data_IF_732476059669
#
_entry.id   IF_732476059669
#
_cell.length_a   1.000
_cell.length_b   1.000
_cell.length_c   1.000
_cell.angle_alpha   90.00
_cell.angle_beta   90.00
_cell.angle_gamma   90.00
#
_symmetry.space_group_name_H-M   'P 1'
#
loop_
_entity.id
_entity.type
_entity.pdbx_description
1 polymer ?
#
# COMPACT_ATOMS: atom_id res chain seq x y z
N UNK A 1 14.45 -7.04 17.06
CA UNK A 1 15.10 -5.91 16.95
C UNK A 1 13.59 -4.79 16.38
N UNK A 2 13.38 -3.62 16.92
CA UNK A 2 13.15 -2.35 16.51
C UNK A 2 13.70 -1.65 15.25
N UNK A 3 13.21 -1.26 14.13
CA UNK A 3 14.13 -0.54 13.30
C UNK A 3 12.28 0.16 12.51
N UNK A 4 12.87 2.07 12.64
CA UNK A 4 11.93 2.61 11.95
C UNK A 4 12.05 3.35 10.67
N UNK A 5 11.38 3.83 10.10
CA UNK A 5 11.40 3.95 8.60
C UNK A 5 10.37 5.17 8.30
N UNK A 6 10.68 6.52 8.14
CA UNK A 6 9.78 7.56 8.10
C UNK A 6 10.02 8.08 6.15
N UNK A 7 8.93 7.69 5.26
CA UNK A 7 9.11 7.92 4.14
C UNK A 7 8.08 8.94 4.06
N UNK A 8 9.32 9.72 3.44
CA UNK A 8 8.41 11.54 2.87
C UNK A 8 7.20 11.26 2.26
N UNK A 9 6.50 12.62 2.49
CA UNK A 9 5.56 12.90 1.35
C UNK A 9 6.06 12.75 0.17
N UNK A 10 5.23 11.89 -1.24
CA UNK A 10 5.21 11.91 -2.51
C UNK A 10 6.40 10.88 -2.85
N UNK A 11 7.04 10.34 -2.01
CA UNK A 11 8.17 9.63 -2.21
C UNK A 11 7.93 8.02 -1.82
N UNK A 12 8.96 6.97 -2.62
CA UNK A 12 8.93 5.33 -2.14
C UNK A 12 10.29 4.72 -1.39
N UNK A 13 10.09 3.80 -0.72
CA UNK A 13 11.09 3.47 -0.13
C UNK A 13 11.34 1.78 -0.43
N UNK A 14 12.31 1.20 -0.43
CA UNK A 14 12.34 -0.24 -0.17
C UNK A 14 12.86 -0.56 1.09
N UNK A 15 12.05 -1.83 1.97
CA UNK A 15 12.22 -2.02 2.99
C UNK A 15 12.21 -3.94 3.14
N UNK A 16 13.51 -4.15 3.37
CA UNK A 16 14.01 -5.77 3.30
C UNK A 16 12.78 -6.19 4.57
N UNK A 17 11.81 -7.68 5.11
CA UNK A 17 11.23 -8.25 6.09
C UNK A 17 11.69 -9.23 5.54
N UNK A 18 11.78 -10.02 6.92
CA UNK A 18 12.18 -11.63 7.33
C UNK A 18 10.67 -12.51 7.51
N UNK A 19 10.61 -13.52 7.12
CA UNK A 19 9.63 -14.33 7.52
C UNK A 19 9.02 -13.96 9.54
N UNK A 20 7.98 -13.84 9.85
CA UNK A 20 6.92 -13.59 10.90
C UNK A 20 7.77 -12.16 11.70
N UNK A 21 8.39 -11.31 10.94
CA UNK A 21 8.33 -10.11 11.35
C UNK A 21 7.44 -9.60 11.72
N UNK A 22 6.76 -8.30 12.08
CA UNK A 22 5.65 -7.15 12.35
C UNK A 22 5.85 -6.56 11.41
N UNK A 23 5.17 -6.13 10.58
CA UNK A 23 5.23 -4.58 9.62
C UNK A 23 4.32 -3.66 10.09
N UNK A 24 4.56 -2.65 10.76
CA UNK A 24 3.35 -1.65 11.43
C UNK A 24 3.18 -0.17 10.31
N UNK A 25 2.85 0.00 9.62
CA UNK A 25 2.33 1.28 8.70
C UNK A 25 1.53 1.92 8.90
N UNK A 26 2.40 3.23 9.59
CA UNK A 26 1.46 4.23 10.58
C UNK A 26 1.16 5.71 9.33
N UNK A 27 0.00 6.20 9.46
CA UNK A 27 -0.50 7.28 9.04
C UNK A 27 -0.15 8.49 10.17
N UNK A 28 1.04 9.26 9.70
CA UNK A 28 1.64 9.98 10.73
C UNK A 28 0.64 11.48 10.87
N UNK A 29 -0.20 11.87 9.90
CA UNK A 29 -0.85 12.76 9.83
C UNK A 29 -2.45 13.01 9.70
N UNK A 30 -2.87 12.13 9.86
CA UNK A 30 -3.52 11.59 8.78
C UNK A 30 -4.71 11.74 7.59
N UNK A 31 -4.77 10.95 6.66
CA UNK A 31 -5.40 11.31 5.66
C UNK A 31 -4.67 10.80 4.75
N UNK A 32 -3.16 10.39 4.71
CA UNK A 32 -2.60 9.91 3.71
C UNK A 32 -2.68 8.83 3.54
N UNK A 33 -2.91 8.21 1.77
CA UNK A 33 -3.01 6.72 1.40
C UNK A 33 -1.41 6.48 1.66
N UNK A 34 -1.24 5.06 1.40
CA UNK A 34 0.01 4.07 1.25
C UNK A 34 -0.35 3.50 0.76
N UNK A 35 0.62 3.41 -0.61
CA UNK A 35 1.04 2.23 -2.00
C UNK A 35 1.84 1.42 -1.25
N UNK A 36 0.81 0.28 -0.69
CA UNK A 36 2.08 -0.83 0.00
C UNK A 36 1.73 -2.32 -0.88
N UNK A 37 3.02 -2.42 -1.40
CA UNK A 37 3.30 -3.18 -2.71
C UNK A 37 4.60 -4.36 -2.23
N UNK A 38 4.63 -5.50 -2.20
CA UNK A 38 5.88 -6.50 -2.20
C UNK A 38 6.19 -7.48 -2.92
N UNK A 39 7.21 -7.66 -2.53
CA UNK A 39 7.69 -9.18 -3.69
C UNK A 39 8.19 -10.21 -2.69
N UNK A 40 8.02 -11.85 -2.96
CA UNK A 40 9.38 -12.28 -2.26
C UNK A 40 10.43 -12.13 -2.74
N UNK A 41 11.33 -12.28 -1.36
CA UNK A 41 12.59 -11.56 -2.12
C UNK A 41 13.52 -12.82 -2.72
N UNK A 42 14.04 -11.89 -3.62
CA UNK A 42 15.64 -12.74 -4.29
C UNK A 42 14.31 -13.38 -5.58
N UNK A 43 12.71 -13.20 -5.78
CA UNK A 43 11.62 -13.36 -7.23
C UNK A 43 10.74 -12.43 -7.13
N UNK A 44 10.82 -11.48 -7.59
CA UNK A 44 10.26 -10.47 -8.09
C UNK A 44 9.01 -10.53 -9.42
N UNK A 45 9.37 -11.99 -9.91
CA UNK A 45 7.99 -12.65 -10.34
C UNK A 45 6.74 -13.45 -9.31
N UNK A 46 7.61 -13.49 -8.01
CA UNK A 46 5.98 -13.47 -6.76
C UNK A 46 5.81 -12.32 -6.09
N UNK A 47 4.96 -11.86 -6.24
CA UNK A 47 4.31 -10.66 -5.57
C UNK A 47 3.01 -10.34 -5.35
N UNK A 48 2.79 -9.27 -4.22
CA UNK A 48 1.51 -8.75 -3.93
C UNK A 48 0.53 -9.11 -5.00
N UNK A 49 -0.57 -9.70 -4.60
CA UNK A 49 -1.90 -9.38 -5.75
C UNK A 49 -2.88 -9.57 -5.00
N UNK A 50 -3.72 -8.20 -5.01
CA UNK A 50 -4.65 -7.92 -4.76
C UNK A 50 -6.18 -8.71 -4.85
N UNK A 51 -6.38 -8.54 -6.22
CA UNK A 51 -7.42 -9.67 -6.61
C UNK A 51 -7.13 -11.16 -6.11
N UNK A 52 -5.68 -12.00 -6.23
CA UNK A 52 -5.89 -13.29 -5.38
C UNK A 52 -6.20 -12.82 -4.22
N UNK A 53 -5.98 -11.65 -3.29
CA UNK A 53 -6.23 -11.56 -2.04
C UNK A 53 -7.93 -11.37 -1.74
N UNK A 54 -8.14 -10.55 -2.54
CA UNK A 54 -9.82 -10.48 -2.91
C UNK A 54 -10.40 -12.04 -2.83
N UNK A 55 -10.30 -12.61 -4.07
CA UNK A 55 -10.13 -14.15 -4.54
C UNK A 55 -10.32 -14.73 -3.46
N UNK A 56 -9.45 -15.32 -2.58
CA UNK A 56 -9.06 -16.23 -1.11
C UNK A 56 -9.63 -15.67 -0.21
N UNK A 57 -9.99 -14.16 0.14
CA UNK A 57 -10.81 -14.09 1.50
C UNK A 57 -12.66 -13.57 0.90
N UNK A 58 -12.60 -13.74 -0.06
CA UNK A 58 -13.87 -13.82 -0.87
C UNK A 58 -14.56 -12.09 -0.10
N UNK A 59 -13.94 -11.46 -0.33
CA UNK A 59 -13.86 -9.88 0.19
C UNK A 59 -13.39 -8.79 -0.56
N UNK A 60 -14.22 -7.52 -0.62
CA UNK A 60 -13.55 -6.34 -1.43
C UNK A 60 -12.99 -6.05 -0.34
N UNK A 61 -12.66 -6.35 1.14
CA UNK A 61 -12.40 -5.38 2.55
C UNK A 61 -11.36 -6.15 3.03
N UNK A 62 -9.98 -5.54 3.34
CA UNK A 62 -9.08 -6.09 4.42
C UNK A 62 -9.61 -6.15 5.46
N UNK A 63 -9.71 -6.97 6.39
CA UNK A 63 -9.77 -6.91 7.84
C UNK A 63 -8.61 -7.36 8.61
N UNK A 64 -8.68 -7.65 9.78
CA UNK A 64 -8.20 -8.28 10.84
C UNK A 64 -8.34 -9.51 10.92
N UNK A 65 -7.29 -10.66 10.47
CA UNK A 65 -7.50 -12.08 10.41
C UNK A 65 -7.20 -12.24 9.23
N UNK A 66 -7.33 -11.25 7.96
CA UNK A 66 -7.42 -11.87 6.65
C UNK A 66 -6.02 -12.11 6.51
N UNK A 67 -6.04 -12.77 5.36
CA UNK A 67 -4.38 -12.80 4.69
C UNK A 67 -4.48 -12.19 3.13
N UNK A 68 -2.95 -11.90 3.21
CA UNK A 68 -2.90 -11.07 1.74
C UNK A 68 -2.17 -11.75 1.19
N UNK A 69 -2.42 -12.54 0.06
CA UNK A 69 -1.83 -13.31 -1.12
C UNK A 69 -1.05 -12.62 -2.16
N UNK A 70 -0.03 -13.33 -2.60
CA UNK A 70 0.72 -13.36 -3.80
C UNK A 70 0.09 -13.76 -4.93
N UNK A 71 0.31 -13.43 -6.18
CA UNK A 71 -0.35 -13.27 -7.64
C UNK A 71 -0.36 -15.85 -8.13
N UNK A 72 0.48 -16.28 -6.86
CA UNK A 72 0.84 -17.25 -7.26
C UNK A 72 -0.01 -18.02 -5.62
N UNK A 73 -0.93 -17.70 -5.35
CA UNK A 73 -2.03 -18.34 -4.33
C UNK A 73 -1.03 -18.34 -3.32
N UNK A 74 -0.46 -17.93 -3.17
CA UNK A 74 0.28 -18.38 -1.18
C UNK A 74 0.47 -17.21 -0.71
N UNK A 75 0.17 -17.59 1.25
CA UNK A 75 0.19 -16.73 2.11
C UNK A 75 1.28 -15.51 2.12
N UNK A 76 1.17 -14.72 1.80
CA UNK A 76 2.15 -13.26 1.83
C UNK A 76 2.20 -12.44 3.28
N UNK A 77 1.02 -12.06 4.10
CA UNK A 77 1.07 -11.48 5.14
C UNK A 77 -0.09 -11.65 5.58
N UNK A 78 -0.23 -11.50 6.91
CA UNK A 78 -1.54 -11.36 7.78
C UNK A 78 -1.94 -10.16 8.46
N UNK A 79 -3.46 -9.88 8.66
CA UNK A 79 -3.76 -8.69 9.12
C UNK A 79 -3.33 -8.87 10.67
N UNK A 80 -2.93 -8.47 11.53
CA UNK A 80 -3.12 -8.75 12.91
C UNK A 80 -3.67 -7.63 13.78
N UNK A 81 -3.71 -5.91 13.33
CA UNK A 81 -4.91 -5.42 13.94
C UNK A 81 -4.59 -4.11 12.94
N UNK A 82 -5.57 -3.63 12.87
CA UNK A 82 -6.08 -2.22 12.03
C UNK A 82 -6.66 -1.25 12.32
N UNK A 83 -6.60 0.00 12.46
CA UNK A 83 -7.31 0.90 13.72
C UNK A 83 -8.47 1.46 12.57
N UNK A 84 -8.77 1.78 10.82
CA UNK A 84 -9.29 2.34 9.88
C UNK A 84 -10.24 1.27 9.62
N UNK A 85 -9.82 -0.08 9.06
CA UNK A 85 -11.07 -0.54 8.89
C UNK A 85 -10.99 -0.63 7.08
N UNK A 86 -10.43 0.55 6.30
CA UNK A 86 -10.95 0.71 5.19
C UNK A 86 -9.26 0.99 4.31
N UNK A 87 -9.44 -0.16 3.27
CA UNK A 87 -8.31 0.11 2.20
C UNK A 87 -8.68 -0.85 1.00
N UNK A 88 -7.94 0.19 -0.02
CA UNK A 88 -8.53 -0.25 -1.17
C UNK A 88 -7.35 -1.21 -1.90
N UNK A 89 -8.30 -2.14 -2.59
CA UNK A 89 -7.69 -2.97 -3.29
C UNK A 89 -7.81 -3.37 -4.77
N UNK A 90 -9.03 -2.25 -5.27
CA UNK A 90 -9.23 -1.95 -6.77
C UNK A 90 -8.72 -1.05 -7.64
N UNK A 91 -7.82 -0.12 -7.17
CA UNK A 91 -6.96 0.54 -7.82
C UNK A 91 -5.34 0.94 -8.27
N UNK A 92 -5.05 0.55 -9.26
CA UNK A 92 -3.32 0.53 -9.61
C UNK A 92 -2.80 1.59 -9.19
N UNK A 93 -0.98 1.73 -8.77
CA UNK A 93 -0.56 2.94 -8.08
C UNK A 93 -0.76 4.18 -9.14
N UNK A 94 -0.78 4.98 -8.72
CA UNK A 94 -0.85 6.48 -9.80
C UNK A 94 0.44 6.80 -10.23
N UNK A 95 0.38 6.98 -11.48
CA UNK A 95 1.57 6.84 -12.53
C UNK A 95 1.08 8.04 -13.73
N UNK A 96 1.70 9.31 -14.25
CA UNK A 96 1.72 9.48 -15.48
C UNK A 96 0.56 9.73 -16.36
N UNK A 97 0.06 8.70 -17.09
CA UNK A 97 -1.07 8.59 -17.94
C UNK A 97 -2.45 8.97 -16.85
N UNK A 98 -2.41 8.47 -15.52
CA UNK A 98 -3.36 8.95 -15.00
C UNK A 98 -3.35 10.37 -14.51
N UNK A 99 -2.48 10.84 -13.77
CA UNK A 99 -2.25 12.32 -13.58
C UNK A 99 -2.89 13.09 -15.46
N UNK A 100 -2.24 12.96 -16.05
CA UNK A 100 -2.63 13.53 -17.31
C UNK A 100 -4.14 13.11 -18.00
N UNK A 101 -4.36 11.90 -17.31
CA UNK A 101 -6.18 11.66 -17.91
C UNK A 101 -6.90 12.27 -17.37
N UNK A 102 -6.68 12.85 -16.02
CA UNK A 102 -7.38 13.44 -15.08
C UNK A 102 -7.43 14.97 -14.05
N UNK A 103 -6.21 14.81 -14.68
CA UNK A 103 -5.64 16.53 -14.10
C UNK A 103 -4.75 17.20 -14.97
N UNK A 104 -4.25 16.96 -16.09
CA UNK A 104 -3.79 17.06 -17.40
C UNK A 104 -2.10 17.82 -16.96
N UNK A 105 -1.47 16.96 -15.53
CA UNK A 105 -0.02 17.67 -15.11
C UNK A 105 0.59 16.11 -15.17
N UNK A 106 0.55 15.44 -16.46
CA UNK A 106 1.36 13.80 -15.87
C UNK A 106 2.64 13.83 -16.10
N UNK A 107 3.02 15.39 -16.70
CA UNK A 107 4.81 15.59 -16.89
C UNK A 107 5.58 15.82 -15.86
N UNK A 108 6.46 15.41 -15.44
CA UNK A 108 7.35 15.26 -14.22
C UNK A 108 6.55 15.34 -12.62
N UNK A 109 5.38 15.02 -12.71
CA UNK A 109 4.63 14.89 -11.60
C UNK A 109 5.09 13.49 -10.88
N UNK A 110 5.11 13.94 -9.57
CA UNK A 110 5.87 12.49 -8.53
C UNK A 110 4.52 11.59 -9.01
N UNK A 111 4.67 10.37 -8.65
CA UNK A 111 4.30 8.90 -9.15
C UNK A 111 4.46 7.78 -7.85
N UNK A 112 3.43 7.25 -7.37
CA UNK A 112 3.85 5.94 -6.42
C UNK A 112 4.17 4.97 -7.79
N UNK A 113 3.63 4.62 -8.91
CA UNK A 113 4.46 3.97 -9.79
C UNK A 113 6.12 3.65 -9.86
N UNK A 114 6.43 5.22 -10.14
CA UNK A 114 7.95 5.58 -10.42
C UNK A 114 8.52 5.53 -9.06
N UNK A 115 7.86 5.66 -8.12
CA UNK A 115 8.67 5.04 -6.99
C UNK A 115 8.74 4.32 -6.26
N UNK A 116 7.66 3.49 -6.28
CA UNK A 116 8.03 1.88 -5.88
C UNK A 116 8.95 1.36 -6.94
N UNK A 117 9.06 1.36 -8.41
CA UNK A 117 9.80 1.07 -9.08
C UNK A 117 11.20 1.22 -8.40
N UNK A 118 11.17 2.43 -8.71
CA UNK A 118 13.02 3.06 -8.20
C UNK A 118 13.43 2.37 -7.11
N UNK A 119 12.63 2.43 -5.97
CA UNK A 119 12.81 1.26 -4.55
C UNK A 119 13.31 0.19 -4.72
N UNK A 120 12.47 -0.50 -5.54
CA UNK A 120 12.86 -2.17 -5.96
C UNK A 120 13.94 -2.27 -6.48
N UNK A 121 14.46 -1.17 -7.72
CA UNK A 121 15.50 -1.28 -8.89
C UNK A 121 14.55 -1.97 -9.79
N UNK A 122 12.88 -1.84 -9.98
CA UNK A 122 12.47 -2.70 -11.04
C UNK A 122 11.94 -1.70 -12.05
N UNK A 123 11.27 -2.46 -12.98
CA UNK A 123 10.49 -1.83 -14.51
C UNK A 123 8.90 -1.93 -14.77
N UNK A 124 8.72 -2.10 -13.62
CA UNK A 124 6.86 -2.65 -13.93
C UNK A 124 5.75 -2.00 -14.80
N UNK A 125 5.41 -1.83 -15.44
CA UNK A 125 4.58 -1.34 -16.34
C UNK A 125 3.37 -0.69 -15.63
N UNK A 126 3.04 -1.66 -14.91
CA UNK A 126 2.04 -1.51 -13.54
C UNK A 126 1.97 -2.40 -12.81
N UNK A 127 1.69 -1.27 -11.50
CA UNK A 127 1.55 -1.85 -10.05
C UNK A 127 0.26 -1.39 -9.53
N UNK A 128 -0.52 -2.76 -8.97
CA UNK A 128 -1.23 -3.03 -8.15
C UNK A 128 -0.81 -3.00 -6.59
N UNK A 129 -1.49 -1.94 -6.10
CA UNK A 129 -1.11 -2.14 -4.74
C UNK A 129 -1.75 -2.32 -3.71
N UNK A 130 -1.50 -2.37 -2.15
CA UNK A 130 -2.66 -2.70 -1.46
C UNK A 130 -2.79 -0.95 -1.39
N UNK A 131 -3.60 0.07 -1.51
CA UNK A 131 -3.42 1.04 -1.16
C UNK A 131 -4.36 1.49 0.59
N UNK A 132 -3.44 1.03 1.60
CA UNK A 132 -3.72 1.12 2.68
C UNK A 132 -4.29 2.64 3.31
N UNK A 133 -5.41 2.48 3.72
CA UNK A 133 -6.13 4.06 4.40
C UNK A 133 -7.12 4.83 3.13
N UNK A 134 -6.34 4.25 2.08
CA UNK A 134 -7.39 4.63 0.88
C UNK A 134 -8.90 4.44 1.30
N UNK A 135 -9.80 4.94 1.35
CA UNK A 135 -11.59 4.88 1.42
C UNK A 135 -11.92 5.18 0.14
N UNK A 136 -11.89 3.90 -0.62
CA UNK A 136 -13.31 3.70 -2.10
C UNK A 136 -14.51 2.95 -1.29
N UNK A 137 -15.25 4.02 -2.23
CA UNK A 137 -17.21 3.66 -1.67
C UNK A 137 -17.23 3.35 -2.95
N UNK A 138 -18.02 1.79 -2.90
CA UNK A 138 -18.62 0.92 -3.88
C UNK A 138 -20.42 1.57 -3.75
N UNK A 139 -20.87 1.90 -4.61
CA UNK A 139 -22.40 2.39 -5.09
C UNK A 139 -23.13 0.90 -5.30
N UNK A 140 -24.22 1.15 -4.90
CA UNK A 140 -24.91 -0.06 -5.50
C UNK A 140 -25.04 -0.64 -7.22
N UNK A 141 -24.98 0.89 -7.45
CA UNK A 141 -25.20 0.96 -9.02
C UNK A 141 -23.71 0.79 -9.80
N UNK A 142 -23.24 -0.15 -8.93
CA UNK A 142 -21.21 -0.06 -9.61
C UNK A 142 -19.94 0.49 -9.71
N UNK A 143 -20.91 1.77 -9.52
CA UNK A 143 -19.87 3.19 -9.40
C UNK A 143 -19.31 2.81 -8.11
N UNK A 144 -17.82 3.56 -8.07
CA UNK A 144 -16.60 3.69 -7.12
C UNK A 144 -16.26 5.52 -7.09
N UNK A 145 -16.15 5.91 -6.05
CA UNK A 145 -15.59 6.94 -5.77
C UNK A 145 -14.62 7.10 -4.64
N UNK A 146 -13.59 7.29 -4.88
CA UNK A 146 -12.33 7.95 -3.86
C UNK A 146 -13.12 9.14 -2.95
N UNK A 147 -13.31 8.61 -1.59
CA UNK A 147 -13.19 9.50 -0.54
C UNK A 147 -12.37 10.00 -0.05
N UNK A 148 -12.42 10.94 0.85
CA UNK A 148 -11.31 11.77 2.01
C UNK A 148 -11.46 10.20 2.73
N UNK A 149 -9.63 9.82 3.11
CA UNK A 149 -9.38 8.72 3.88
C UNK A 149 -10.09 9.27 5.24
N UNK A 150 -10.92 7.58 6.60
CA UNK A 150 -10.89 7.77 7.72
C UNK A 150 -9.93 7.60 8.40
N UNK A 151 -8.46 7.92 8.26
CA UNK A 151 -7.61 7.86 9.17
C UNK A 151 -6.85 9.03 9.67
N UNK A 152 -6.91 9.23 10.87
CA UNK A 152 -6.36 9.99 11.86
C UNK A 152 -5.15 9.95 12.54
N UNK A 153 -4.30 10.95 12.97
CA UNK A 153 -3.16 10.92 12.96
C UNK A 153 -2.32 10.41 14.05
N UNK A 154 -1.49 9.16 13.55
CA UNK A 154 -1.15 8.26 14.22
C UNK A 154 -1.58 6.60 14.11
N UNK A 155 -2.89 6.33 13.47
CA UNK A 155 -3.40 5.17 12.82
C UNK A 155 -2.56 4.64 12.04
N UNK A 156 -2.87 3.65 12.60
CA UNK A 156 -1.90 2.18 11.86
C UNK A 156 -2.53 1.20 11.46
N UNK A 157 -1.94 0.04 10.23
CA UNK A 157 -2.10 -1.23 10.53
C UNK A 157 -1.08 -1.96 10.77
N UNK A 158 -1.40 -2.81 11.44
CA UNK A 158 -0.22 -4.34 11.85
C UNK A 158 -0.37 -5.40 11.11
N UNK A 159 1.09 -6.13 9.93
CA UNK A 159 0.66 -7.32 9.34
C UNK A 159 2.28 -8.05 9.66
N UNK A 160 2.15 -9.54 9.65
CA UNK A 160 2.84 -10.07 9.93
C UNK A 160 2.89 -11.12 8.56
N UNK A 161 4.54 -10.69 8.69
CA UNK A 161 5.23 -11.88 7.30
C UNK A 161 5.03 -13.15 7.05
N UNK A 162 4.72 -13.98 6.26
CA UNK A 162 4.50 -15.45 6.09
C UNK A 162 5.51 -16.12 5.31
N UNK A 163 6.38 -15.21 4.82
CA UNK A 163 7.79 -15.37 3.79
C UNK A 163 8.74 -14.28 4.01
N UNK A 164 10.10 -14.12 3.45
CA UNK A 164 10.89 -13.46 3.14
C UNK A 164 10.27 -12.24 2.39
N UNK A 165 10.08 -10.86 2.43
CA UNK A 165 9.43 -9.95 1.43
C UNK A 165 10.85 -8.98 1.34
N UNK A 166 10.32 -8.32 -0.03
CA UNK A 166 11.15 -6.76 -0.12
C UNK A 166 9.68 -6.15 -0.28
N UNK A 167 9.76 -5.37 0.93
CA UNK A 167 8.57 -4.42 0.35
C UNK A 167 8.66 -3.17 -0.33
N UNK A 168 8.13 -2.30 -1.49
CA UNK A 168 8.14 -1.38 -2.05
C UNK A 168 6.70 -0.55 -1.75
N UNK A 169 7.06 0.81 -0.59
CA UNK A 169 6.09 1.59 -0.15
C UNK A 169 6.21 2.79 -0.55
N UNK A 170 5.13 3.53 -0.75
CA UNK A 170 5.04 4.70 -1.09
C UNK A 170 3.76 5.62 -0.68
N UNK A 171 4.65 6.75 0.00
CA UNK A 171 3.42 7.83 0.32
C UNK A 171 2.98 8.52 -1.12
N UNK A 172 1.42 7.77 -0.52
CA UNK A 172 1.04 8.39 -2.17
C UNK A 172 1.31 9.88 -2.99
N UNK A 173 1.23 10.18 -3.79
CA UNK A 173 1.49 11.67 -4.25
C UNK A 173 0.28 12.31 -4.91
N UNK A 174 -0.79 11.87 -4.84
CA UNK A 174 -2.15 12.62 -5.47
C UNK A 174 -2.71 13.61 -4.25
N UNK A 175 -2.34 14.62 -4.50
CA UNK A 175 -2.81 16.12 -4.04
C UNK A 175 -4.31 16.70 -4.81
N UNK A 176 -4.26 16.21 -5.77
CA UNK A 176 -5.14 17.10 -6.73
C UNK A 176 -6.91 16.61 -6.56
N UNK A 177 -6.90 15.67 -5.07
CA UNK A 177 -8.16 14.77 -4.78
C UNK A 177 -8.05 14.95 -3.80
N UNK A 178 -9.81 14.22 -3.32
CA UNK A 178 -10.19 13.52 -2.02
C UNK A 178 -9.03 12.33 -1.59
N UNK A 179 -8.44 11.64 -1.75
CA UNK A 179 -7.12 10.73 -2.25
C UNK A 179 -6.40 10.85 -1.16
N UNK A 180 -5.70 11.99 -0.33
CA UNK A 180 -5.02 12.52 0.01
C UNK A 180 -5.66 13.57 0.97
N UNK A 181 -6.49 13.77 1.26
CA UNK A 181 -7.23 14.95 1.54
C UNK A 181 -6.85 16.32 0.98
N UNK A 182 -6.37 16.65 -0.05
CA UNK A 182 -5.33 17.45 -0.72
C UNK A 182 -4.51 17.62 -0.37
N UNK A 183 -3.96 16.82 -0.11
CA UNK A 183 -2.43 17.16 0.50
C UNK A 183 -1.58 15.93 0.63
N UNK A 184 -0.26 15.66 0.51
CA UNK A 184 0.54 14.24 0.61
C UNK A 184 0.97 15.02 2.13
N UNK A 185 1.52 14.22 2.75
CA UNK A 185 2.18 13.67 3.59
C UNK A 185 2.82 12.22 4.43
N UNK A 186 3.86 12.67 5.09
CA UNK A 186 4.75 11.90 5.51
C UNK A 186 3.83 10.32 6.23
N UNK A 187 4.81 8.86 5.47
CA UNK A 187 3.87 7.90 6.75
C UNK A 187 5.49 7.35 7.40
N UNK A 188 5.01 6.79 8.18
CA UNK A 188 6.23 5.67 8.99
C UNK A 188 5.92 4.39 8.82
N UNK A 189 6.87 3.60 8.98
CA UNK A 189 7.06 1.77 8.77
C UNK A 189 7.86 1.69 10.02
N UNK A 190 7.26 0.53 10.65
CA UNK A 190 8.30 -0.17 11.76
C UNK A 190 8.16 -1.32 11.73
N UNK A 191 9.19 -2.12 11.67
CA UNK A 191 9.72 -3.36 11.47
C UNK A 191 10.10 -4.12 12.67
N UNK A 192 9.42 -4.63 13.49
CA UNK A 192 9.69 -5.98 14.75
C UNK A 192 10.07 -7.04 14.47
N UNK A 193 11.21 -7.07 14.38
CA UNK A 193 12.21 -8.26 14.25
C UNK A 193 11.91 -9.39 14.85
N UNK A 194 11.26 -10.75 15.06
CA UNK A 194 11.24 -11.95 15.87
C UNK A 194 12.44 -12.25 16.43
N UNK A 195 12.82 -12.02 17.73
CA UNK A 195 14.13 -13.12 17.96
C UNK A 195 13.76 -14.31 17.67
N UNK A 196 15.07 -14.99 17.13
CA UNK A 196 15.31 -15.91 17.15
C UNK A 196 15.74 -16.49 17.90
#
# INVERSE_FOLDING_TARGET
MIKEYTIPACSGMKIDVKQNDTITVIDLEGGQVVDFFAEAKGNPGEFLSPRVTIDCNESLKLRTGDTIYTNLYRPMMEVVSDDVGEHDLLHPCCRPEMYAFFYHNGTGHPNCLDNINTALGERRPLITPINLFMYTKLHEDGRISVEKPLSKAGDRIVLKAKMDLSLGVAACSVSESLCNSGSCSPIKIVIEELHR
#
